data_IF_759536402243
#
_entry.id   IF_759536402243
#
_cell.length_a   1.000
_cell.length_b   1.000
_cell.length_c   1.000
_cell.angle_alpha   90.00
_cell.angle_beta   90.00
_cell.angle_gamma   90.00
#
_symmetry.space_group_name_H-M   'P 1'
#
loop_
_entity.id
_entity.type
_entity.pdbx_description
1 polymer ?
#
# COMPACT_ATOMS: atom_id res chain seq x y z
N UNK A 1 59.27 -28.63 -6.54
CA UNK A 1 60.02 -28.72 -8.01
C UNK A 1 59.12 -29.79 -8.51
N UNK A 2 58.21 -29.61 -9.85
CA UNK A 2 58.30 -30.80 -11.18
C UNK A 2 57.41 -32.03 -10.56
N UNK A 3 56.37 -32.19 -11.00
CA UNK A 3 55.90 -32.37 -12.43
C UNK A 3 55.02 -32.91 -13.22
N UNK A 4 54.32 -32.60 -13.91
CA UNK A 4 53.02 -33.59 -14.16
C UNK A 4 53.39 -34.42 -15.14
N UNK A 5 52.44 -35.84 -15.03
CA UNK A 5 52.52 -36.46 -16.62
C UNK A 5 51.07 -36.90 -17.58
N UNK A 6 51.08 -37.00 -18.14
CA UNK A 6 49.69 -37.00 -19.08
C UNK A 6 49.87 -38.24 -20.05
N UNK A 7 49.20 -38.80 -20.41
CA UNK A 7 49.13 -39.85 -21.74
C UNK A 7 47.99 -40.76 -21.67
N UNK A 8 46.79 -40.50 -22.50
CA UNK A 8 46.66 -41.55 -23.85
C UNK A 8 46.57 -42.86 -24.03
N UNK A 9 45.68 -43.41 -25.07
CA UNK A 9 45.27 -43.19 -25.89
C UNK A 9 44.13 -44.25 -26.55
N UNK A 10 42.86 -43.57 -27.49
CA UNK A 10 42.12 -44.10 -28.67
C UNK A 10 42.16 -45.07 -29.20
N UNK A 11 41.10 -44.99 -29.58
CA UNK A 11 40.02 -45.98 -30.78
C UNK A 11 39.09 -47.37 -29.98
N UNK A 12 38.03 -47.65 -30.92
CA UNK A 12 37.67 -47.37 -32.24
C UNK A 12 36.35 -48.05 -32.59
N UNK A 13 35.80 -47.20 -33.61
CA UNK A 13 34.48 -48.05 -34.56
C UNK A 13 33.43 -48.80 -34.60
N UNK A 14 32.33 -47.93 -34.66
CA UNK A 14 31.12 -48.83 -35.46
C UNK A 14 30.15 -50.25 -35.26
N UNK A 15 28.66 -49.34 -34.51
CA UNK A 15 27.82 -49.79 -35.88
C UNK A 15 26.63 -48.86 -35.31
N UNK A 16 25.67 -48.86 -36.18
CA UNK A 16 24.32 -47.63 -35.84
C UNK A 16 22.98 -48.45 -35.75
N UNK A 17 22.43 -47.54 -35.01
CA UNK A 17 20.62 -47.69 -35.28
C UNK A 17 20.32 -46.28 -34.66
N UNK A 18 19.08 -45.60 -35.91
CA UNK A 18 18.64 -44.10 -35.67
C UNK A 18 17.47 -43.94 -34.68
N UNK A 19 17.49 -43.11 -33.77
CA UNK A 19 16.26 -42.33 -33.46
C UNK A 19 15.74 -40.89 -33.41
N UNK A 20 16.48 -39.94 -34.12
CA UNK A 20 15.05 -38.48 -34.34
C UNK A 20 14.70 -37.83 -33.53
N UNK A 21 15.31 -36.94 -32.87
CA UNK A 21 14.99 -35.39 -32.84
C UNK A 21 16.01 -34.51 -32.68
N UNK A 22 16.33 -33.78 -33.59
CA UNK A 22 17.43 -32.36 -33.33
C UNK A 22 16.16 -31.28 -33.52
N UNK A 23 16.54 -30.16 -33.11
CA UNK A 23 16.47 -28.79 -33.76
C UNK A 23 16.61 -27.82 -33.12
N UNK A 24 18.20 -27.62 -33.34
CA UNK A 24 19.36 -26.52 -33.03
C UNK A 24 19.42 -25.15 -33.76
N UNK A 25 18.85 -23.88 -33.77
CA UNK A 25 18.98 -22.50 -34.13
C UNK A 25 20.03 -22.87 -35.69
N UNK A 26 19.13 -22.36 -36.61
CA UNK A 26 20.14 -20.89 -37.83
C UNK A 26 19.33 -19.95 -37.62
N UNK A 27 20.47 -18.88 -37.90
CA UNK A 27 19.66 -17.63 -38.62
C UNK A 27 20.43 -17.96 -39.79
N UNK A 28 19.25 -17.09 -40.78
CA UNK A 28 19.69 -16.17 -41.73
C UNK A 28 18.82 -15.09 -42.29
N UNK A 29 19.34 -13.67 -42.87
CA UNK A 29 18.90 -12.53 -42.79
C UNK A 29 17.88 -12.18 -44.14
N UNK A 30 16.67 -11.38 -44.16
CA UNK A 30 15.57 -11.29 -44.92
C UNK A 30 14.86 -10.39 -45.06
N UNK A 31 15.13 -8.89 -45.50
CA UNK A 31 13.97 -7.89 -45.43
C UNK A 31 13.35 -7.45 -45.79
N UNK A 32 12.26 -7.34 -45.42
CA UNK A 32 10.93 -6.75 -46.08
C UNK A 32 10.07 -5.17 -45.60
N UNK A 33 9.33 -4.69 -46.47
CA UNK A 33 9.33 -2.92 -45.69
C UNK A 33 8.01 -2.90 -45.50
N UNK A 34 7.80 -1.48 -45.28
CA UNK A 34 6.57 -1.52 -44.43
C UNK A 34 5.51 -0.79 -45.48
N UNK A 35 4.22 -1.01 -45.50
CA UNK A 35 3.17 -0.50 -46.43
C UNK A 35 2.71 0.82 -46.63
N UNK A 36 2.41 1.70 -47.28
CA UNK A 36 2.17 3.38 -47.52
C UNK A 36 0.90 3.33 -47.66
N UNK A 37 0.19 4.82 -47.59
CA UNK A 37 -0.83 5.40 -47.00
C UNK A 37 -1.70 5.76 -48.76
N UNK A 38 -2.93 5.71 -48.81
CA UNK A 38 -3.80 6.83 -49.86
C UNK A 38 -4.04 5.99 -51.29
N UNK A 39 -4.93 5.83 -51.86
CA UNK A 39 -5.55 5.89 -52.81
C UNK A 39 -7.16 6.52 -52.70
N UNK A 40 -7.41 7.94 -53.20
CA UNK A 40 -8.50 8.41 -53.63
C UNK A 40 -8.77 8.15 -54.99
N UNK A 41 -10.25 7.90 -55.02
CA UNK A 41 -10.94 7.55 -56.26
C UNK A 41 -11.80 8.21 -56.59
N UNK A 42 -11.92 9.50 -57.44
CA UNK A 42 -12.29 10.29 -58.32
C UNK A 42 -12.51 9.72 -60.04
N UNK A 43 -13.99 9.89 -60.06
CA UNK A 43 -14.30 10.01 -61.45
C UNK A 43 -16.27 10.41 -61.53
N UNK A 44 -16.63 10.69 -62.91
CA UNK A 44 -16.53 11.73 -63.02
C UNK A 44 -18.66 12.04 -63.13
N UNK A 45 -18.62 13.84 -62.81
CA UNK A 45 -19.29 14.49 -63.72
C UNK A 45 -20.84 14.06 -64.44
N UNK A 46 -21.67 15.05 -64.13
CA UNK A 46 -23.45 15.23 -65.25
C UNK A 46 -23.35 16.34 -63.96
N UNK A 47 -23.81 17.65 -65.43
CA UNK A 47 -24.07 18.79 -64.83
C UNK A 47 -25.14 18.96 -64.98
N UNK A 48 -26.78 18.65 -64.29
CA UNK A 48 -27.30 19.77 -64.98
C UNK A 48 -28.16 21.00 -63.71
N UNK A 49 -28.52 22.36 -64.50
CA UNK A 49 -29.01 23.61 -63.51
C UNK A 49 -30.21 23.87 -64.30
N UNK A 50 -30.95 23.88 -63.14
CA UNK A 50 -32.78 24.69 -63.24
C UNK A 50 -32.70 25.42 -62.32
N UNK A 51 -32.71 26.77 -62.11
CA UNK A 51 -33.91 27.75 -62.33
C UNK A 51 -34.01 27.98 -60.75
N UNK A 52 -33.72 28.60 -60.30
CA UNK A 52 -34.40 29.32 -58.65
C UNK A 52 -35.95 30.01 -58.64
N UNK A 53 -36.35 29.55 -57.87
CA UNK A 53 -37.51 30.27 -56.89
C UNK A 53 -37.22 30.92 -55.07
N UNK A 54 -37.42 31.95 -55.19
CA UNK A 54 -37.51 32.60 -53.94
C UNK A 54 -38.14 32.64 -52.97
N UNK A 55 -38.06 32.38 -51.57
CA UNK A 55 -39.14 32.06 -50.84
C UNK A 55 -38.27 31.94 -49.23
N UNK A 56 -38.20 33.08 -48.53
CA UNK A 56 -37.32 33.70 -47.26
C UNK A 56 -38.46 32.39 -46.51
N UNK A 57 -37.98 31.32 -46.04
CA UNK A 57 -38.23 30.96 -45.24
C UNK A 57 -37.91 31.46 -43.67
N UNK A 58 -38.56 31.96 -42.75
CA UNK A 58 -38.62 33.35 -41.48
C UNK A 58 -38.37 32.05 -40.90
N UNK A 59 -37.21 31.49 -40.75
CA UNK A 59 -37.25 30.40 -38.95
C UNK A 59 -36.76 31.46 -37.84
N UNK A 60 -38.37 31.42 -37.33
CA UNK A 60 -38.28 31.87 -35.47
C UNK A 60 -37.51 31.25 -34.67
N UNK A 61 -35.98 30.99 -34.50
CA UNK A 61 -35.40 30.89 -33.95
C UNK A 61 -35.32 31.57 -32.53
N UNK A 62 -36.56 30.09 -31.69
CA UNK A 62 -36.76 30.36 -30.28
C UNK A 62 -35.25 30.45 -29.69
N UNK A 63 -34.43 31.32 -29.38
CA UNK A 63 -33.25 31.50 -29.08
C UNK A 63 -33.71 30.62 -27.22
N UNK A 64 -33.15 28.95 -27.44
CA UNK A 64 -33.45 28.45 -26.11
C UNK A 64 -31.81 29.61 -25.07
N UNK A 65 -32.21 29.72 -24.33
CA UNK A 65 -31.35 30.32 -23.45
C UNK A 65 -30.39 29.85 -22.90
N UNK A 66 -28.91 30.11 -23.60
CA UNK A 66 -28.16 29.72 -22.91
C UNK A 66 -28.13 29.76 -21.56
N UNK A 67 -28.01 29.45 -20.70
CA UNK A 67 -28.24 30.21 -19.41
C UNK A 67 -26.63 30.29 -19.58
N UNK A 68 -26.46 31.40 -19.11
CA UNK A 68 -25.41 32.33 -19.16
C UNK A 68 -24.00 31.62 -18.19
N UNK A 69 -23.05 31.47 -18.79
CA UNK A 69 -22.19 30.77 -17.59
C UNK A 69 -22.04 31.55 -16.50
N UNK A 70 -22.72 30.55 -15.28
CA UNK A 70 -22.41 31.43 -14.05
C UNK A 70 -20.93 31.19 -14.00
N UNK A 71 -20.62 32.64 -14.00
CA UNK A 71 -19.09 32.85 -12.94
C UNK A 71 -19.22 32.48 -11.73
N UNK A 72 -19.62 31.05 -11.42
CA UNK A 72 -19.11 30.08 -10.45
C UNK A 72 -17.75 30.80 -10.03
N UNK A 73 -17.58 31.99 -9.26
CA UNK A 73 -16.72 32.35 -8.96
C UNK A 73 -15.55 31.23 -8.20
N UNK A 74 -14.75 30.70 -9.19
CA UNK A 74 -13.73 29.36 -8.42
C UNK A 74 -13.26 30.36 -6.66
N UNK A 75 -13.86 29.48 -6.11
CA UNK A 75 -13.67 29.78 -4.83
C UNK A 75 -11.93 29.34 -5.23
N UNK A 76 -11.12 30.09 -4.92
CA UNK A 76 -9.38 29.15 -5.20
C UNK A 76 -9.28 28.21 -4.32
N UNK A 77 -9.05 26.97 -5.10
CA UNK A 77 -8.73 26.18 -4.06
C UNK A 77 -8.06 25.95 -2.76
N UNK A 78 -8.21 25.84 -1.43
CA UNK A 78 -7.07 25.94 -0.53
C UNK A 78 -6.49 25.21 -0.52
N UNK A 79 -4.98 25.44 -0.82
CA UNK A 79 -4.13 24.52 -1.15
C UNK A 79 -3.64 24.07 0.77
N UNK A 80 -4.01 22.54 0.94
CA UNK A 80 -3.94 21.79 2.26
C UNK A 80 -2.05 21.89 1.95
N UNK A 81 -1.31 21.39 2.88
CA UNK A 81 -0.08 21.62 2.94
C UNK A 81 -0.11 20.09 3.81
N UNK A 82 -0.65 18.78 2.96
CA UNK A 82 -0.34 17.40 4.09
C UNK A 82 0.14 16.96 2.63
N UNK A 83 0.46 17.08 1.72
CA UNK A 83 1.29 16.57 0.78
C UNK A 83 2.72 15.88 1.52
N UNK A 84 3.61 14.90 0.48
CA UNK A 84 5.11 14.63 1.46
C UNK A 84 5.68 15.86 2.10
N UNK A 85 6.28 15.76 2.87
CA UNK A 85 7.06 16.88 3.68
C UNK A 85 6.09 17.98 3.70
N UNK A 86 4.73 18.69 3.81
CA UNK A 86 4.06 19.27 4.24
C UNK A 86 4.00 19.87 2.72
N UNK A 87 3.93 19.47 1.71
CA UNK A 87 4.19 20.14 0.16
C UNK A 87 2.85 19.86 -0.27
N UNK A 88 2.30 21.23 -0.89
CA UNK A 88 0.84 21.52 -1.18
C UNK A 88 0.22 20.69 -3.20
N UNK A 89 1.66 19.96 -3.07
CA UNK A 89 1.29 19.05 -4.51
C UNK A 89 0.33 18.05 -4.68
N UNK A 90 -0.31 18.18 -3.77
CA UNK A 90 -0.90 16.85 -3.97
C UNK A 90 0.05 15.08 -4.13
N UNK A 91 0.87 15.38 -3.70
CA UNK A 91 2.11 14.24 -4.00
C UNK A 91 2.08 13.57 -2.26
N UNK A 92 2.83 12.63 -2.48
CA UNK A 92 2.49 11.74 -0.92
C UNK A 92 1.66 10.98 -0.89
N UNK A 93 1.61 10.49 0.37
CA UNK A 93 0.60 9.75 0.85
C UNK A 93 -0.93 9.97 1.45
N UNK A 94 -1.87 9.39 1.64
CA UNK A 94 -3.38 9.53 1.90
C UNK A 94 -3.56 9.18 2.99
N UNK A 95 -4.48 9.50 3.80
CA UNK A 95 -4.39 8.88 5.39
C UNK A 95 -4.93 7.21 4.73
N UNK A 96 -5.41 6.95 3.90
CA UNK A 96 -5.93 5.77 3.61
C UNK A 96 -4.44 5.11 2.94
N UNK A 97 -3.35 5.60 2.89
CA UNK A 97 -2.34 4.90 2.47
C UNK A 97 -1.49 4.81 3.90
N UNK A 98 -1.40 5.49 4.94
CA UNK A 98 -0.93 5.50 5.76
C UNK A 98 -1.62 4.89 6.75
N UNK A 99 -3.21 4.45 6.84
CA UNK A 99 -3.58 3.31 7.75
C UNK A 99 -3.82 2.19 7.02
N UNK A 100 -3.09 1.58 5.86
CA UNK A 100 -2.62 0.61 5.53
C UNK A 100 -0.87 0.01 5.98
N UNK A 101 -0.25 1.07 5.56
CA UNK A 101 1.10 0.92 6.08
C UNK A 101 0.89 0.65 7.75
N UNK A 102 0.01 0.95 8.71
CA UNK A 102 0.22 1.01 10.05
C UNK A 102 -0.64 -0.38 10.45
N UNK A 103 -1.63 -0.47 9.33
CA UNK A 103 -1.84 -2.42 9.93
C UNK A 103 -0.85 -3.33 9.29
N UNK A 104 -0.34 -2.71 8.58
CA UNK A 104 0.94 -3.91 8.23
C UNK A 104 2.06 -3.64 8.99
N UNK A 105 2.66 -2.93 9.91
CA UNK A 105 3.53 -2.41 11.38
C UNK A 105 2.66 -3.55 12.62
N UNK A 106 1.10 -2.44 12.89
CA UNK A 106 0.86 -4.20 13.80
C UNK A 106 0.72 -5.09 13.45
N UNK A 107 0.65 -5.39 12.58
CA UNK A 107 0.89 -7.47 12.20
C UNK A 107 2.41 -7.57 12.15
N UNK A 108 3.10 -6.99 11.53
CA UNK A 108 4.67 -7.31 11.35
C UNK A 108 5.23 -6.91 13.07
N UNK A 109 4.43 -6.06 14.14
CA UNK A 109 5.36 -5.99 15.62
C UNK A 109 4.47 -7.55 16.52
N UNK A 110 2.72 -7.19 16.02
CA UNK A 110 2.67 -8.63 16.69
C UNK A 110 3.57 -9.63 15.99
N UNK A 111 3.59 -10.02 15.40
CA UNK A 111 4.49 -11.18 14.73
C UNK A 111 6.00 -11.26 15.05
N UNK A 112 6.86 -10.06 15.30
CA UNK A 112 7.70 -10.38 15.85
C UNK A 112 8.41 -10.38 17.12
N UNK A 113 6.68 -10.01 18.22
CA UNK A 113 7.10 -10.41 19.86
C UNK A 113 6.44 -11.72 19.68
N UNK A 114 5.25 -12.19 19.09
CA UNK A 114 4.99 -13.74 19.33
C UNK A 114 6.36 -14.56 18.54
N UNK A 115 6.85 -14.43 17.81
CA UNK A 115 7.81 -15.29 17.08
C UNK A 115 8.79 -15.47 18.11
N UNK A 116 9.50 -14.30 18.84
CA UNK A 116 10.28 -14.18 20.30
C UNK A 116 10.05 -14.85 20.97
N UNK A 117 8.87 -14.57 21.37
CA UNK A 117 8.06 -15.15 22.63
C UNK A 117 8.25 -16.99 22.08
N UNK A 118 8.19 -17.27 20.86
CA UNK A 118 7.93 -18.74 20.86
C UNK A 118 9.22 -19.18 20.67
N UNK A 119 10.00 -18.84 20.28
CA UNK A 119 11.18 -19.17 19.69
C UNK A 119 12.70 -18.51 20.42
N UNK A 120 12.79 -17.62 21.60
CA UNK A 120 13.62 -16.80 22.60
C UNK A 120 14.70 -16.08 21.23
N UNK A 121 14.38 -16.11 20.13
CA UNK A 121 14.76 -15.19 18.76
C UNK A 121 14.15 -13.97 18.57
N UNK A 122 15.08 -12.68 18.46
CA UNK A 122 14.28 -11.23 17.75
C UNK A 122 13.99 -12.34 16.44
N UNK A 123 13.75 -10.66 15.82
CA UNK A 123 12.78 -11.05 14.82
C UNK A 123 13.92 -10.95 13.41
N UNK A 124 14.71 -9.80 13.57
CA UNK A 124 16.28 -9.97 12.62
C UNK A 124 17.00 -11.04 12.85
N UNK A 125 17.24 -11.68 14.08
CA UNK A 125 17.67 -12.98 13.63
C UNK A 125 17.76 -14.39 13.21
N UNK A 126 16.00 -14.64 13.28
CA UNK A 126 14.80 -15.02 12.57
C UNK A 126 15.29 -14.89 11.24
N UNK A 127 15.09 -13.50 10.63
CA UNK A 127 15.29 -13.38 9.25
C UNK A 127 16.98 -14.08 9.03
N UNK A 128 17.58 -13.99 9.96
CA UNK A 128 19.44 -14.73 9.24
C UNK A 128 19.98 -13.16 9.15
N UNK A 129 19.37 -12.12 9.98
CA UNK A 129 20.14 -10.77 9.57
C UNK A 129 21.36 -10.57 11.18
N UNK A 130 22.04 -10.21 10.58
CA UNK A 130 23.46 -9.30 11.20
C UNK A 130 22.94 -8.59 12.29
N UNK A 131 22.99 -9.05 14.13
CA UNK A 131 22.55 -8.07 14.90
C UNK A 131 23.56 -8.18 16.39
N UNK A 132 23.64 -7.13 17.23
CA UNK A 132 24.90 -6.89 17.74
C UNK A 132 26.08 -6.09 17.46
N UNK A 133 25.63 -5.11 15.99
CA UNK A 133 26.20 -4.74 15.10
C UNK A 133 25.96 -3.13 15.36
N UNK A 134 26.79 -1.76 15.01
CA UNK A 134 26.86 -0.29 15.14
C UNK A 134 25.75 -0.39 13.71
N UNK A 135 25.00 0.40 14.06
CA UNK A 135 23.62 0.90 13.02
C UNK A 135 24.43 1.13 11.67
N UNK A 136 25.97 1.76 11.21
CA UNK A 136 26.41 1.85 9.97
C UNK A 136 27.05 0.51 9.29
N UNK A 137 27.04 -0.46 9.91
CA UNK A 137 27.45 -1.97 9.59
C UNK A 137 25.62 -2.85 9.17
N UNK A 138 25.26 -2.44 9.32
CA UNK A 138 23.41 -2.85 9.20
C UNK A 138 23.32 -2.94 7.69
N UNK A 139 22.37 -3.63 7.52
CA UNK A 139 21.94 -3.94 5.98
C UNK A 139 20.94 -2.79 5.52
N UNK A 140 21.55 -1.91 3.93
CA UNK A 140 20.70 -0.36 3.87
C UNK A 140 19.47 -0.68 3.74
N UNK A 141 19.10 -1.86 3.15
CA UNK A 141 17.70 -2.00 3.38
C UNK A 141 16.51 -2.18 4.43
N UNK A 142 17.44 -2.26 5.45
CA UNK A 142 17.18 -2.58 6.86
C UNK A 142 16.51 -1.25 7.75
N UNK A 143 18.05 -0.18 7.33
CA UNK A 143 17.98 0.83 7.59
C UNK A 143 17.06 1.45 6.65
N UNK A 144 16.89 1.73 5.84
CA UNK A 144 15.56 2.50 4.44
C UNK A 144 14.80 2.12 5.24
N UNK A 145 14.22 0.72 5.58
CA UNK A 145 12.61 0.06 6.65
C UNK A 145 12.63 0.88 7.36
N UNK A 146 13.37 0.81 8.57
CA UNK A 146 13.29 1.68 9.77
C UNK A 146 13.18 3.20 9.61
N UNK A 147 13.74 3.56 8.40
CA UNK A 147 13.64 5.40 8.05
C UNK A 147 11.99 5.53 7.62
N UNK A 148 11.70 4.70 6.33
CA UNK A 148 10.32 4.71 6.23
C UNK A 148 9.68 4.63 6.82
N UNK A 149 9.52 4.05 7.75
CA UNK A 149 8.84 3.40 8.49
C UNK A 149 9.02 4.66 9.59
N UNK A 150 9.31 5.29 10.16
CA UNK A 150 9.66 6.25 11.15
C UNK A 150 9.04 7.66 10.15
N UNK A 151 9.73 7.69 9.21
CA UNK A 151 9.03 9.05 8.33
C UNK A 151 7.49 8.83 8.10
N UNK A 152 6.58 7.77 7.94
CA UNK A 152 5.26 7.21 8.18
C UNK A 152 4.93 7.53 9.26
N UNK A 153 5.34 7.32 10.48
CA UNK A 153 5.30 6.87 11.87
C UNK A 153 4.46 8.69 11.86
N UNK A 154 5.24 9.33 11.88
CA UNK A 154 5.21 10.79 11.97
C UNK A 154 4.25 11.76 10.57
N UNK A 155 3.60 11.40 9.85
CA UNK A 155 2.79 11.36 8.12
C UNK A 155 3.65 12.26 7.67
N UNK A 156 5.52 12.41 7.67
CA UNK A 156 6.25 13.06 6.66
C UNK A 156 6.17 12.10 5.11
N UNK A 157 5.59 11.43 5.04
CA UNK A 157 5.34 10.86 3.44
C UNK A 157 3.89 11.34 2.83
N UNK A 158 3.25 11.89 3.64
CA UNK A 158 2.15 12.72 3.30
C UNK A 158 0.83 12.08 4.01
N UNK A 159 0.23 13.21 4.45
CA UNK A 159 -1.46 12.49 5.32
C UNK A 159 -2.45 13.21 4.75
N UNK A 160 -2.78 13.28 3.36
CA UNK A 160 -3.62 13.73 2.70
C UNK A 160 -5.20 13.17 3.18
N UNK A 161 -6.11 14.08 2.75
CA UNK A 161 -7.71 13.85 3.01
C UNK A 161 -7.59 13.41 4.50
N UNK A 162 -8.93 13.76 5.14
CA UNK A 162 -9.48 13.42 6.40
C UNK A 162 -10.25 12.31 6.50
N UNK A 163 -10.27 11.64 7.56
CA UNK A 163 -11.34 11.02 8.35
C UNK A 163 -12.35 11.49 9.20
N UNK A 164 -13.90 11.31 8.46
CA UNK A 164 -15.40 11.93 8.84
C UNK A 164 -15.85 10.28 9.30
N UNK A 165 -16.04 10.77 11.06
CA UNK A 165 -17.20 10.08 11.58
C UNK A 165 -18.53 9.90 10.75
N UNK A 166 -18.56 8.72 10.74
CA UNK A 166 -20.28 8.33 10.34
C UNK A 166 -21.43 9.08 11.10
N UNK A 167 -22.17 10.15 10.70
CA UNK A 167 -23.46 10.38 12.10
C UNK A 167 -23.66 9.28 12.68
N UNK A 168 -23.49 9.44 13.90
CA UNK A 168 -23.95 8.10 15.06
C UNK A 168 -25.37 7.46 14.85
N UNK A 169 -25.47 6.41 14.52
CA UNK A 169 -26.70 5.00 14.84
C UNK A 169 -26.27 5.83 16.41
N UNK A 170 -27.18 6.53 17.03
CA UNK A 170 -26.96 7.71 18.21
C UNK A 170 -27.21 6.37 19.72
N UNK A 171 -26.11 6.85 20.46
CA UNK A 171 -26.30 6.63 22.07
C UNK A 171 -27.56 6.40 22.59
N UNK A 172 -28.64 7.10 21.89
CA UNK A 172 -29.28 7.73 22.52
C UNK A 172 -30.64 6.17 22.93
N UNK A 173 -29.84 4.75 22.30
CA UNK A 173 -30.71 3.57 22.38
C UNK A 173 -29.82 2.69 23.26
N UNK A 174 -29.34 2.95 24.34
CA UNK A 174 -28.43 2.34 24.76
C UNK A 174 -29.01 2.07 26.21
N UNK A 175 -30.52 1.71 26.22
CA UNK A 175 -31.05 1.06 27.51
C UNK A 175 -30.63 -0.61 27.10
N UNK A 176 -29.45 -0.85 27.53
CA UNK A 176 -29.14 -2.19 27.90
C UNK A 176 -30.57 -3.72 28.22
N UNK A 177 -31.13 -3.63 27.17
CA UNK A 177 -31.88 -5.11 27.41
C UNK A 177 -31.12 -6.28 27.60
N UNK A 178 -31.61 -6.98 29.04
CA UNK A 178 -31.21 -7.80 29.34
C UNK A 178 -31.19 -9.14 27.92
N UNK A 179 -29.87 -10.08 27.61
CA UNK A 179 -29.93 -11.15 27.07
C UNK A 179 -29.67 -11.01 25.63
N UNK A 180 -28.90 -9.59 25.39
CA UNK A 180 -28.17 -9.71 24.16
C UNK A 180 -26.37 -10.16 24.25
N UNK A 181 -25.82 -10.70 22.94
CA UNK A 181 -25.16 -11.68 22.99
C UNK A 181 -23.66 -11.12 23.59
N UNK A 182 -22.66 -11.51 23.61
CA UNK A 182 -21.31 -10.92 23.98
C UNK A 182 -20.66 -9.70 23.32
N UNK A 183 -21.11 -9.31 22.60
CA UNK A 183 -20.78 -7.53 21.75
C UNK A 183 -21.45 -6.66 22.63
N UNK A 184 -22.80 -7.06 23.35
CA UNK A 184 -23.65 -5.99 23.94
C UNK A 184 -23.01 -6.28 25.30
N UNK A 185 -22.41 -7.27 25.53
CA UNK A 185 -22.36 -7.91 27.13
C UNK A 185 -21.23 -6.92 27.30
N UNK A 186 -20.51 -6.74 26.50
CA UNK A 186 -19.14 -5.66 26.55
C UNK A 186 -19.23 -4.64 26.13
N UNK A 187 -20.69 -4.17 26.32
CA UNK A 187 -21.02 -2.28 26.03
C UNK A 187 -20.82 -1.85 24.29
N UNK A 188 -20.40 -3.06 23.80
CA UNK A 188 -20.10 -3.00 21.80
C UNK A 188 -21.91 -2.40 21.14
N UNK A 189 -21.73 -2.03 19.96
CA UNK A 189 -22.65 -1.98 19.21
C UNK A 189 -22.48 -3.64 18.77
N UNK A 190 -24.27 -4.10 18.10
CA UNK A 190 -24.23 -4.78 17.35
C UNK A 190 -23.76 -4.89 16.10
N UNK A 191 -23.99 -3.95 15.47
CA UNK A 191 -23.19 -3.43 14.55
C UNK A 191 -22.17 -2.08 14.52
N UNK A 192 -21.25 -2.58 13.71
CA UNK A 192 -20.17 -2.05 14.26
C UNK A 192 -18.79 -2.26 14.50
N UNK A 193 -17.42 -1.55 14.43
CA UNK A 193 -15.93 -2.00 14.88
C UNK A 193 -15.92 -2.54 15.69
N UNK A 194 -15.11 -3.64 15.78
CA UNK A 194 -15.31 -4.33 17.06
C UNK A 194 -14.65 -3.94 18.54
N UNK A 195 -14.03 -3.07 18.33
CA UNK A 195 -13.49 -2.24 19.38
C UNK A 195 -14.59 -0.77 19.82
N UNK A 196 -15.06 -0.53 18.63
CA UNK A 196 -15.69 1.36 18.70
C UNK A 196 -15.01 2.34 17.99
N UNK A 197 -13.49 1.15 17.24
CA UNK A 197 -12.25 2.27 16.91
C UNK A 197 -13.31 3.33 15.33
N UNK A 198 -13.04 4.26 15.85
CA UNK A 198 -12.80 5.87 14.08
C UNK A 198 -11.37 4.63 13.14
N UNK A 199 -12.01 5.20 12.23
CA UNK A 199 -10.33 4.99 10.99
C UNK A 199 -9.25 5.77 12.11
N UNK A 200 -9.56 7.41 12.33
CA UNK A 200 -8.36 8.13 12.81
C UNK A 200 -7.73 7.74 14.30
N UNK A 201 -8.63 6.86 15.15
CA UNK A 201 -7.93 5.86 15.86
C UNK A 201 -6.91 4.71 15.35
N UNK A 202 -7.55 3.54 14.58
CA UNK A 202 -6.55 2.98 13.97
C UNK A 202 -5.18 3.48 13.49
N UNK A 203 -5.51 4.60 12.54
CA UNK A 203 -4.46 5.48 12.19
C UNK A 203 -3.25 5.84 13.17
N UNK A 204 -3.84 5.87 13.97
CA UNK A 204 -2.97 6.66 15.59
C UNK A 204 -2.33 5.07 15.85
N UNK A 205 -3.20 4.22 16.08
CA UNK A 205 -2.23 2.94 16.77
C UNK A 205 -1.34 2.10 15.81
N UNK A 206 -1.58 2.57 14.51
CA UNK A 206 -0.90 2.35 13.24
C UNK A 206 0.34 2.98 13.15
N UNK A 207 0.49 4.16 13.21
CA UNK A 207 1.57 4.91 14.02
C UNK A 207 2.36 4.78 15.53
N UNK A 208 1.80 4.42 16.00
CA UNK A 208 2.60 3.41 17.26
C UNK A 208 3.00 2.03 17.11
N UNK A 209 2.28 1.03 16.47
CA UNK A 209 2.93 -0.05 16.05
C UNK A 209 4.18 0.61 14.97
N UNK A 210 4.44 1.39 14.02
CA UNK A 210 5.32 1.57 13.48
C UNK A 210 6.58 2.40 14.36
N UNK A 211 6.12 2.91 15.21
CA UNK A 211 7.20 3.65 16.12
C UNK A 211 7.81 2.07 17.13
N UNK A 212 6.86 1.43 17.66
CA UNK A 212 7.19 0.47 18.11
C UNK A 212 8.39 -0.97 17.46
N UNK A 213 7.60 -0.86 16.00
CA UNK A 213 8.94 -1.93 15.18
C UNK A 213 10.33 -1.29 14.98
N UNK A 214 10.25 0.10 14.63
CA UNK A 214 11.51 1.23 14.28
C UNK A 214 11.96 1.00 15.49
N UNK A 215 11.89 0.79 16.49
CA UNK A 215 12.66 1.02 18.13
C UNK A 215 13.10 -0.05 18.52
N UNK A 216 12.25 -1.44 17.87
CA UNK A 216 12.55 -2.95 18.39
C UNK A 216 13.63 -2.97 17.37
N UNK A 217 13.54 -3.02 16.34
CA UNK A 217 14.74 -2.78 15.27
C UNK A 217 15.91 -2.46 15.29
N UNK A 218 15.42 -1.17 15.82
CA UNK A 218 17.39 -0.23 16.01
C UNK A 218 17.30 -0.73 17.22
N UNK A 219 16.94 -1.06 18.43
CA UNK A 219 17.60 -1.88 19.70
C UNK A 219 17.71 -3.24 19.29
N UNK A 220 17.30 -4.14 18.80
CA UNK A 220 18.14 -5.15 17.93
C UNK A 220 19.54 -5.36 17.22
N UNK A 221 19.49 -4.47 16.41
CA UNK A 221 20.52 -4.24 15.25
C UNK A 221 21.89 -3.92 16.21
N UNK A 222 22.03 -2.53 17.52
CA UNK A 222 22.88 -2.60 18.33
C UNK A 222 23.13 -3.75 19.27
N UNK A 223 22.03 -4.38 20.28
CA UNK A 223 22.40 -5.26 21.12
C UNK A 223 22.46 -6.64 20.99
N UNK A 224 21.83 -6.92 19.56
CA UNK A 224 21.54 -7.72 19.37
C UNK A 224 20.75 -9.30 19.92
N UNK A 225 19.65 -7.79 20.95
CA UNK A 225 18.59 -8.62 21.85
C UNK A 225 16.96 -8.24 20.82
N UNK A 226 16.21 -9.11 20.99
CA UNK A 226 15.18 -8.90 20.51
C UNK A 226 14.11 -7.99 21.30
N UNK A 227 12.70 -7.54 20.86
CA UNK A 227 11.66 -6.50 21.54
C UNK A 227 10.97 -7.13 22.73
N UNK A 228 11.26 -8.53 22.84
CA UNK A 228 10.74 -8.59 24.60
C UNK A 228 11.69 -8.94 25.25
N UNK A 229 12.77 -9.57 25.05
CA UNK A 229 13.92 -9.20 25.80
C UNK A 229 14.55 -7.58 26.05
N UNK A 230 14.48 -6.92 25.00
CA UNK A 230 14.32 -5.60 25.39
C UNK A 230 13.13 -4.69 26.36
N UNK A 231 12.39 -5.14 26.43
CA UNK A 231 11.23 -4.48 27.26
C UNK A 231 11.59 -5.73 28.74
N UNK A 232 11.74 -6.79 28.59
CA UNK A 232 12.25 -7.19 30.22
C UNK A 232 13.12 -6.48 30.81
N UNK A 233 14.74 -6.05 30.41
CA UNK A 233 16.01 -5.33 30.32
C UNK A 233 15.03 -3.92 30.89
N UNK A 234 14.10 -3.31 29.90
CA UNK A 234 14.26 -1.69 30.01
C UNK A 234 12.88 -1.74 31.24
N UNK A 235 11.76 -2.38 31.51
CA UNK A 235 11.16 -2.42 32.32
C UNK A 235 11.54 -3.15 33.64
N UNK A 236 12.57 -4.04 34.30
CA UNK A 236 13.00 -4.89 35.08
C UNK A 236 11.95 -5.59 35.40
N UNK A 237 10.76 -5.91 34.51
CA UNK A 237 9.84 -7.18 35.21
C UNK A 237 9.87 -8.36 34.48
N UNK A 238 10.06 -9.47 35.08
CA UNK A 238 10.34 -11.13 34.56
C UNK A 238 9.73 -11.59 33.73
N UNK A 239 10.36 -12.32 32.56
CA UNK A 239 9.52 -13.08 31.45
C UNK A 239 8.32 -13.43 31.94
N UNK A 240 8.29 -14.06 32.53
CA UNK A 240 7.03 -14.96 33.10
C UNK A 240 5.75 -13.80 33.49
N UNK A 241 6.54 -12.41 33.61
CA UNK A 241 5.06 -11.51 34.18
C UNK A 241 4.60 -10.21 33.12
N UNK A 242 5.34 -10.33 31.94
CA UNK A 242 5.31 -9.84 30.86
C UNK A 242 4.99 -10.53 29.56
N UNK A 243 4.88 -11.76 29.65
CA UNK A 243 4.30 -12.73 28.74
C UNK A 243 2.77 -12.22 28.43
N UNK A 244 2.23 -12.18 29.36
CA UNK A 244 0.72 -12.26 29.45
C UNK A 244 0.21 -10.64 28.85
N UNK A 245 1.21 -9.90 29.46
CA UNK A 245 0.52 -8.39 28.74
C UNK A 245 0.97 -8.17 27.58
N UNK A 246 2.31 -9.00 26.90
CA UNK A 246 2.11 -8.90 25.81
C UNK A 246 1.72 -9.91 24.58
N UNK A 247 1.10 -11.00 25.28
CA UNK A 247 0.02 -11.79 24.19
C UNK A 247 -0.93 -11.34 24.26
N UNK A 248 -1.87 -10.38 25.13
CA UNK A 248 -2.67 -8.86 25.75
C UNK A 248 -2.26 -8.18 24.28
N UNK A 249 -1.03 -7.62 23.74
CA UNK A 249 -0.75 -6.59 22.93
C UNK A 249 -0.59 -7.22 21.56
N UNK A 250 0.16 -8.29 21.61
CA UNK A 250 -0.44 -9.52 20.00
C UNK A 250 -1.67 -9.29 19.52
N UNK A 251 -2.40 -9.80 20.28
CA UNK A 251 -4.12 -9.83 20.12
C UNK A 251 -5.07 -8.81 19.63
N UNK A 252 -4.22 -7.44 21.02
CA UNK A 252 -4.83 -6.36 20.57
C UNK A 252 -4.52 -5.70 19.09
N UNK A 253 -2.90 -5.96 18.64
CA UNK A 253 -2.27 -5.50 17.34
C UNK A 253 -3.33 -6.30 16.20
N UNK A 254 -3.31 -7.57 16.66
CA UNK A 254 -3.83 -8.42 15.31
C UNK A 254 -5.25 -8.05 15.10
N UNK A 255 -6.27 -8.05 16.09
CA UNK A 255 -7.56 -7.93 16.07
C UNK A 255 -8.13 -5.87 15.66
N UNK A 256 -6.99 -5.36 16.11
CA UNK A 256 -7.29 -3.80 15.05
C UNK A 256 -6.52 -3.58 13.53
N UNK A 257 -5.70 -4.51 13.71
CA UNK A 257 -4.99 -4.56 12.38
C UNK A 257 -6.12 -5.13 11.12
N UNK A 258 -7.08 -5.88 11.56
CA UNK A 258 -7.68 -6.95 10.63
C UNK A 258 -9.58 -6.18 10.59
N UNK A 259 -9.49 -5.55 12.06
CA UNK A 259 -11.23 -4.67 12.51
C UNK A 259 -10.95 -3.35 11.21
N UNK A 260 -12.04 -3.54 10.50
CA UNK A 260 -12.07 -2.15 9.79
C UNK A 260 -12.86 -1.02 10.54
N UNK A 261 -12.29 0.06 10.78
CA UNK A 261 -12.57 1.62 11.62
C UNK A 261 -13.89 2.48 10.56
N UNK A 262 -14.86 2.81 11.79
CA UNK A 262 -16.13 3.30 11.29
C UNK A 262 -15.69 4.79 10.97
N UNK A 263 -16.62 5.67 10.19
CA UNK A 263 -16.10 6.77 9.26
C UNK A 263 -15.70 6.77 8.16
N UNK A 264 -15.53 7.21 7.34
CA UNK A 264 -15.58 7.84 5.87
C UNK A 264 -14.57 8.96 5.54
N UNK A 265 -13.16 8.59 4.30
CA UNK A 265 -12.35 8.74 3.85
C UNK A 265 -12.85 10.49 2.97
N UNK A 266 -12.62 11.57 2.98
CA UNK A 266 -12.92 12.76 2.74
C UNK A 266 -11.99 13.28 1.58
N UNK A 267 -12.12 13.65 0.05
CA UNK A 267 -10.27 14.01 -0.16
C UNK A 267 -10.92 15.19 -0.40
N UNK A 268 -9.82 16.30 -0.18
CA UNK A 268 -9.25 17.93 0.40
C UNK A 268 -9.90 18.64 -1.47
N UNK A 269 -10.47 17.92 -2.40
CA UNK A 269 -10.87 18.64 -3.26
C UNK A 269 -12.81 18.40 -3.12
N UNK A 270 -12.88 17.56 -2.40
CA UNK A 270 -14.38 17.45 -1.83
C UNK A 270 -15.94 18.10 -0.80
N UNK A 271 -14.54 19.27 -0.65
CA UNK A 271 -15.62 20.49 0.36
C UNK A 271 -16.18 21.19 -0.56
N UNK A 272 -16.94 20.63 -1.91
CA UNK A 272 -18.27 21.88 -2.19
C UNK A 272 -19.77 21.73 -1.08
N UNK A 273 -19.77 22.75 -0.55
CA UNK A 273 -21.05 22.53 0.25
C UNK A 273 -21.14 24.14 0.04
#
# INVERSE_FOLDING_TARGET
>A
MAQSMLMSSVTGARHAVDLKKDSMVQSRIGSLPPTPFSHIFISPTTQQKFTSSSSPILALFKSKAKAAPVKKVEKAKPKVEDGIFGTSGGIGFTKQNELFVGRVAMLGFAASLLGEAVTGKGILAQLNLETGIPIYEAEPLLLFFILFTLLGAIGALGDRGKFVDDPSTGLDKAVISPGKGFRSALGLTEGGPLFGFTKSNELFVGRLAQLGVAFSIIGEIITGKGALAQLNIETGVPITDIEPLVLFNVLFFFIAALNPGSGKFVTDEGNED
#
